data_IF_727206001165
#
_entry.id   IF_727206001165
#
_cell.length_a   1.000
_cell.length_b   1.000
_cell.length_c   1.000
_cell.angle_alpha   90.00
_cell.angle_beta   90.00
_cell.angle_gamma   90.00
#
_symmetry.space_group_name_H-M   'P 1'
#
loop_
_entity.id
_entity.type
_entity.pdbx_description
1 polymer ?
#
# COMPACT_ATOMS: atom_id res chain seq x y z
N UNK A 1 4.77 14.90 -2.62
CA UNK A 1 5.66 15.25 -1.54
C UNK A 1 7.01 14.42 -1.14
N UNK A 2 8.00 14.89 -0.96
CA UNK A 2 8.92 13.77 -0.88
C UNK A 2 8.62 13.17 0.84
N UNK A 3 9.40 12.17 0.83
CA UNK A 3 9.17 10.68 1.99
C UNK A 3 9.61 11.87 3.10
N UNK A 4 10.46 12.18 3.57
CA UNK A 4 11.21 12.70 4.38
C UNK A 4 10.47 14.08 4.95
N UNK A 5 9.67 14.95 4.09
CA UNK A 5 8.73 15.78 4.87
C UNK A 5 8.00 15.01 5.66
N UNK A 6 7.26 13.90 4.64
CA UNK A 6 6.16 13.37 5.62
C UNK A 6 6.63 12.58 6.81
N UNK A 7 7.86 12.62 6.93
CA UNK A 7 7.99 11.72 8.26
C UNK A 7 8.94 12.45 9.11
N UNK A 8 9.09 13.71 8.27
CA UNK A 8 10.30 14.77 9.53
C UNK A 8 11.38 14.50 9.44
N UNK A 9 11.78 13.36 8.78
CA UNK A 9 13.18 12.60 8.93
C UNK A 9 14.09 13.45 8.17
N UNK A 10 15.52 13.63 7.97
CA UNK A 10 16.25 14.26 7.30
C UNK A 10 16.91 12.87 6.22
N UNK A 11 17.49 14.03 5.18
CA UNK A 11 17.83 13.14 4.08
C UNK A 11 18.88 12.02 4.46
N UNK A 12 18.73 11.07 3.50
CA UNK A 12 19.59 9.36 4.01
C UNK A 12 18.99 8.69 5.40
N UNK A 13 18.02 9.11 6.41
CA UNK A 13 17.37 8.45 7.35
C UNK A 13 16.13 7.34 6.61
N UNK A 14 15.97 7.58 5.59
CA UNK A 14 14.89 7.25 4.49
C UNK A 14 15.38 6.18 3.39
N UNK A 15 15.43 4.78 2.96
CA UNK A 15 15.19 4.25 2.02
C UNK A 15 14.16 4.10 1.33
N UNK A 16 14.02 5.17 -0.39
CA UNK A 16 12.92 5.15 -0.62
C UNK A 16 12.63 4.68 -1.89
N UNK A 17 11.72 3.91 -2.21
CA UNK A 17 11.44 3.76 -3.75
C UNK A 17 10.12 4.08 -3.95
N UNK A 18 9.73 5.02 -5.35
CA UNK A 18 8.75 4.98 -6.14
C UNK A 18 8.16 4.70 -7.13
N UNK A 19 7.05 4.14 -7.20
CA UNK A 19 6.17 3.73 -8.16
C UNK A 19 4.76 4.65 -8.44
N UNK A 20 4.07 4.45 -9.59
CA UNK A 20 2.45 5.02 -9.91
C UNK A 20 1.40 4.15 -8.82
N UNK A 21 1.05 4.53 -7.74
CA UNK A 21 0.22 4.07 -6.79
C UNK A 21 0.64 3.16 -6.05
N UNK A 22 1.82 2.92 -5.48
CA UNK A 22 2.76 2.63 -4.43
C UNK A 22 2.06 1.10 -4.75
N UNK A 23 2.30 0.74 -5.96
CA UNK A 23 2.28 -0.94 -5.89
C UNK A 23 3.36 -1.90 -5.60
N UNK A 24 3.38 -2.86 -4.94
CA UNK A 24 3.91 -3.89 -4.67
C UNK A 24 3.37 -5.40 -5.78
N UNK A 25 4.15 -5.48 -6.62
CA UNK A 25 3.86 -6.09 -7.60
C UNK A 25 4.94 -7.82 -7.97
N UNK A 26 4.47 -8.64 -7.58
CA UNK A 26 4.91 -10.08 -7.02
C UNK A 26 6.05 -9.87 -8.82
N UNK A 27 6.23 -9.58 -9.66
CA UNK A 27 7.04 -9.65 -10.85
C UNK A 27 7.64 -8.42 -11.21
N UNK A 28 7.38 -7.28 -10.48
CA UNK A 28 8.20 -6.01 -10.43
C UNK A 28 9.94 -6.09 -9.86
N UNK A 29 10.64 -6.64 -10.56
CA UNK A 29 11.77 -7.13 -10.06
C UNK A 29 12.51 -5.86 -9.70
N UNK A 30 12.18 -4.64 -10.10
CA UNK A 30 13.12 -3.04 -9.82
C UNK A 30 12.46 -2.79 -7.93
N UNK A 31 10.95 -2.94 -7.94
CA UNK A 31 10.55 -2.93 -6.39
C UNK A 31 11.36 -4.13 -5.63
N UNK A 32 11.07 -5.13 -5.68
CA UNK A 32 11.64 -6.21 -5.22
C UNK A 32 13.15 -6.49 -5.18
N UNK A 33 14.19 -5.72 -5.95
CA UNK A 33 15.56 -5.53 -5.29
C UNK A 33 15.79 -4.38 -4.68
N UNK A 34 14.85 -3.54 -4.77
CA UNK A 34 14.98 -2.32 -3.83
C UNK A 34 14.86 -3.05 -2.05
N UNK A 35 13.46 -3.93 -2.10
CA UNK A 35 12.82 -4.28 -1.05
C UNK A 35 13.69 -5.31 -0.68
N UNK A 36 14.46 -6.03 -0.97
CA UNK A 36 15.66 -6.97 -0.99
C UNK A 36 17.03 -5.88 -0.28
N UNK A 37 17.42 -5.00 -1.06
CA UNK A 37 18.16 -4.20 -0.82
C UNK A 37 18.32 -3.60 0.17
N UNK A 38 17.21 -3.60 0.64
CA UNK A 38 16.85 -2.46 2.26
C UNK A 38 16.64 -3.97 3.33
N UNK A 39 15.82 -5.20 3.22
CA UNK A 39 16.05 -6.25 3.81
C UNK A 39 17.65 -6.74 4.00
N UNK A 40 18.29 -7.11 3.39
CA UNK A 40 19.20 -7.81 3.49
C UNK A 40 20.36 -7.35 3.70
N UNK A 41 20.75 -6.43 2.90
CA UNK A 41 21.96 -5.14 3.15
C UNK A 41 22.11 -4.32 4.09
N UNK A 42 20.85 -3.66 4.30
CA UNK A 42 20.46 -1.97 5.44
C UNK A 42 20.02 -2.82 6.46
N UNK A 43 19.71 -4.14 6.44
CA UNK A 43 18.27 -4.58 7.76
C UNK A 43 17.57 -3.61 8.25
N UNK A 44 16.59 -3.00 7.24
CA UNK A 44 15.95 -1.92 7.62
C UNK A 44 14.83 -3.16 8.77
N UNK A 45 14.08 -1.69 9.79
CA UNK A 45 13.58 -3.23 10.97
C UNK A 45 11.91 -2.72 10.67
N UNK A 46 11.74 -1.64 9.49
CA UNK A 46 10.56 -1.22 9.41
C UNK A 46 10.52 -1.15 7.80
N UNK A 47 9.19 -1.43 6.87
CA UNK A 47 9.16 -1.04 5.89
C UNK A 47 7.32 -0.40 5.68
N UNK A 48 7.33 0.65 4.90
CA UNK A 48 5.97 1.49 5.07
C UNK A 48 5.55 1.25 3.46
N UNK A 49 4.38 1.18 3.47
CA UNK A 49 3.91 1.33 2.24
C UNK A 49 2.69 2.73 2.24
N UNK A 50 2.96 3.31 1.50
CA UNK A 50 2.10 4.68 1.55
C UNK A 50 1.62 5.06 0.50
N UNK A 51 0.01 4.63 0.46
CA UNK A 51 -0.52 5.38 -0.24
C UNK A 51 -0.93 7.18 -0.39
N UNK A 52 -1.84 7.28 -1.09
CA UNK A 52 -2.43 8.94 -0.76
C UNK A 52 -3.88 9.16 -1.21
N UNK A 53 -4.65 10.16 -0.82
CA UNK A 53 -6.32 10.15 -1.29
C UNK A 53 -5.88 11.17 -2.49
N UNK A 54 -6.98 10.98 -3.17
CA UNK A 54 -6.95 11.93 -4.81
C UNK A 54 -5.95 11.29 -5.54
N UNK A 55 -5.86 9.88 -5.51
CA UNK A 55 -4.86 9.41 -6.04
C UNK A 55 -5.45 9.75 -8.27
N UNK A 56 -4.76 9.82 -8.53
CA UNK A 56 -5.16 9.72 -10.38
C UNK A 56 -4.90 8.32 -10.64
N UNK A 57 -3.87 7.67 -10.38
CA UNK A 57 -3.68 6.31 -10.64
C UNK A 57 -4.61 5.30 -10.60
N UNK A 58 -5.10 5.30 -9.05
CA UNK A 58 -6.45 4.44 -8.50
C UNK A 58 -7.45 5.26 -8.98
N UNK A 59 -7.98 6.47 -9.42
CA UNK A 59 -8.96 6.94 -10.23
C UNK A 59 -9.26 6.37 -11.40
N UNK A 60 -7.94 6.15 -12.25
CA UNK A 60 -8.29 5.79 -13.71
C UNK A 60 -8.15 3.75 -13.76
N UNK A 61 -7.87 3.61 -12.43
CA UNK A 61 -7.71 1.77 -12.62
C UNK A 61 -9.71 1.58 -12.17
N UNK A 62 -10.35 2.38 -11.75
CA UNK A 62 -12.00 2.45 -11.47
C UNK A 62 -12.29 3.26 -13.28
N UNK A 63 -12.38 4.16 -13.30
CA UNK A 63 -13.01 4.22 -14.59
C UNK A 63 -12.17 3.79 -16.28
N UNK A 64 -11.32 3.18 -15.66
CA UNK A 64 -10.38 2.67 -16.80
C UNK A 64 -10.33 3.07 -18.15
N UNK A 65 -9.83 4.89 -18.46
CA UNK A 65 -9.86 5.41 -19.87
C UNK A 65 -8.85 4.83 -20.57
N UNK A 66 -8.80 4.99 -21.80
CA UNK A 66 -7.74 4.25 -22.21
C UNK A 66 -6.42 5.32 -22.77
N UNK A 67 -5.26 5.08 -21.48
CA UNK A 67 -3.99 5.62 -21.32
C UNK A 67 -3.24 5.31 -22.07
N UNK A 68 -3.49 4.22 -22.51
CA UNK A 68 -2.12 2.93 -23.46
C UNK A 68 -1.40 2.23 -22.20
N UNK A 69 -0.02 2.50 -22.20
CA UNK A 69 0.76 1.44 -21.66
C UNK A 69 0.65 1.37 -20.13
N UNK A 70 -0.06 2.20 -19.59
CA UNK A 70 -0.26 2.67 -17.92
C UNK A 70 -1.33 1.98 -17.65
N UNK A 71 -2.22 1.40 -18.44
CA UNK A 71 -3.57 0.72 -18.19
C UNK A 71 -2.97 -0.82 -17.95
N UNK A 72 -1.60 -1.28 -18.15
CA UNK A 72 -1.59 -2.74 -17.73
C UNK A 72 -0.83 -2.54 -16.50
N UNK A 73 -0.28 -1.43 -16.24
CA UNK A 73 0.22 -1.53 -14.63
C UNK A 73 -0.74 -1.30 -13.36
N UNK A 74 -1.83 -0.47 -13.89
CA UNK A 74 -3.14 -0.07 -13.61
C UNK A 74 -4.15 -1.01 -13.59
N UNK A 75 -4.24 -2.33 -13.90
CA UNK A 75 -5.09 -3.53 -13.90
C UNK A 75 -5.01 -4.51 -12.54
N UNK A 76 -3.93 -4.17 -12.10
CA UNK A 76 -4.03 -4.91 -10.54
C UNK A 76 -4.58 -4.24 -9.64
N UNK A 77 -4.61 -2.94 -9.31
CA UNK A 77 -5.70 -1.87 -8.46
C UNK A 77 -7.28 -2.22 -9.20
N UNK A 78 -7.38 -2.36 -10.58
CA UNK A 78 -8.58 -2.70 -10.97
C UNK A 78 -9.29 -3.94 -10.60
N UNK A 79 -8.24 -4.93 -10.62
CA UNK A 79 -8.83 -6.55 -9.89
C UNK A 79 -9.12 -6.28 -8.46
N UNK A 80 -8.59 -5.21 -7.50
CA UNK A 80 -9.34 -5.18 -6.26
C UNK A 80 -10.67 -4.44 -6.24
N UNK A 81 -10.61 -3.29 -7.38
CA UNK A 81 -11.95 -2.86 -7.11
C UNK A 81 -13.01 -3.43 -7.49
N UNK A 82 -12.52 -4.34 -8.96
CA UNK A 82 -13.37 -5.32 -8.95
C UNK A 82 -14.29 -6.62 -7.85
N UNK A 83 -13.14 -7.05 -7.41
CA UNK A 83 -13.39 -7.64 -5.80
C UNK A 83 -13.98 -6.88 -5.18
N UNK A 84 -14.10 -5.77 -5.01
CA UNK A 84 -14.82 -5.11 -3.91
C UNK A 84 -16.06 -4.07 -4.48
N UNK A 85 -16.30 -4.77 -6.01
CA UNK A 85 -17.17 -3.59 -6.08
C UNK A 85 -18.55 -2.98 -6.32
N UNK A 86 -19.33 -4.00 -5.27
CA UNK A 86 -20.52 -4.09 -4.84
C UNK A 86 -20.87 -2.72 -3.51
N UNK A 87 -19.58 -2.91 -3.05
CA UNK A 87 -19.71 -2.15 -2.09
C UNK A 87 -18.93 -1.17 -2.24
N UNK A 88 -17.73 -0.55 -2.88
CA UNK A 88 -17.46 0.72 -3.51
C UNK A 88 -18.43 1.16 -4.56
N UNK A 89 -19.23 0.81 -5.29
CA UNK A 89 -19.89 1.56 -5.97
C UNK A 89 -21.37 2.21 -5.20
N UNK A 90 -21.56 1.70 -4.33
CA UNK A 90 -22.50 2.58 -3.41
C UNK A 90 -22.05 4.31 -2.74
N UNK A 91 -20.76 4.54 -3.12
CA UNK A 91 -20.19 5.46 -2.68
C UNK A 91 -20.14 6.50 -3.37
N UNK A 92 -20.14 7.64 -3.05
CA UNK A 92 -19.52 9.02 -3.85
C UNK A 92 -18.14 8.30 -4.73
N UNK A 93 -18.18 9.33 -5.88
CA UNK A 93 -17.01 8.63 -6.66
C UNK A 93 -15.90 8.71 -5.95
N UNK A 94 -15.52 10.38 -5.28
CA UNK A 94 -14.86 10.78 -4.64
C UNK A 94 -14.01 9.71 -3.10
N UNK A 95 -15.18 9.29 -2.38
CA UNK A 95 -15.06 8.60 -1.51
C UNK A 95 -14.74 7.18 -2.22
N UNK A 96 -15.23 6.67 -3.34
CA UNK A 96 -14.48 5.44 -3.70
C UNK A 96 -13.47 5.61 -4.17
N UNK A 97 -12.63 6.41 -4.64
CA UNK A 97 -11.43 6.32 -5.18
C UNK A 97 -10.41 6.10 -3.80
N UNK A 98 -10.86 7.66 -2.47
CA UNK A 98 -10.29 7.29 -1.39
C UNK A 98 -10.32 5.68 -0.77
N UNK A 99 -11.23 5.35 -0.70
CA UNK A 99 -11.39 3.98 0.00
C UNK A 99 -10.57 2.82 -1.04
N UNK A 100 -10.51 3.39 -2.13
CA UNK A 100 -10.05 2.29 -3.25
C UNK A 100 -8.30 2.63 -2.77
N UNK A 101 -7.85 3.38 -2.47
CA UNK A 101 -6.79 3.72 -2.29
C UNK A 101 -6.13 3.32 -0.76
N UNK A 102 -7.04 2.86 0.04
CA UNK A 102 -6.80 2.39 1.69
C UNK A 102 -6.27 0.88 0.93
N UNK A 103 -7.75 0.63 0.44
CA UNK A 103 -7.78 -0.75 -0.17
C UNK A 103 -6.69 -1.10 -0.71
N UNK A 104 -6.09 -0.55 -1.85
CA UNK A 104 -4.53 -0.74 -2.09
C UNK A 104 -3.52 -0.76 -1.31
N UNK A 105 -3.59 0.03 -0.31
CA UNK A 105 -2.09 0.37 0.64
C UNK A 105 -1.99 -1.28 1.37
N UNK A 106 -3.50 -1.69 1.71
CA UNK A 106 -3.48 -3.17 2.37
C UNK A 106 -3.17 -4.33 1.75
N UNK A 107 -3.71 -4.44 0.24
CA UNK A 107 -3.12 -5.39 -0.56
C UNK A 107 -1.80 -5.23 -0.98
N UNK A 108 -1.19 -4.19 -1.19
CA UNK A 108 0.37 -3.90 -1.30
C UNK A 108 0.62 -4.11 0.25
N UNK A 109 0.46 -4.28 0.93
CA UNK A 109 0.86 -4.68 2.46
C UNK A 109 1.18 -6.16 2.19
N UNK A 110 -0.09 -6.95 1.82
CA UNK A 110 0.25 -8.61 2.01
C UNK A 110 0.89 -8.79 0.93
N UNK A 111 1.19 -8.26 -0.39
CA UNK A 111 1.68 -8.63 -1.73
C UNK A 111 2.91 -8.59 -0.75
N UNK A 112 3.70 -7.51 -0.09
CA UNK A 112 4.77 -7.20 0.03
C UNK A 112 5.36 -8.33 1.51
N UNK A 113 4.42 -8.42 2.32
CA UNK A 113 5.07 -9.52 3.34
C UNK A 113 4.71 -10.68 2.74
N UNK A 114 4.08 -11.40 1.52
CA UNK A 114 4.09 -12.41 0.99
C UNK A 114 5.05 -12.66 -0.39
N UNK A 115 6.10 -11.48 0.00
CA UNK A 115 7.41 -11.54 -1.12
C UNK A 115 8.31 -12.83 -0.53
N UNK A 116 9.01 -13.17 -1.56
CA UNK A 116 10.14 -14.34 -1.21
C UNK A 116 11.20 -13.70 0.05
N UNK A 117 11.49 -12.21 -0.24
CA UNK A 117 12.38 -11.16 0.51
C UNK A 117 11.78 -11.43 2.40
N UNK A 118 11.12 -10.83 2.41
CA UNK A 118 9.98 -11.20 3.92
C UNK A 118 9.86 -12.08 4.18
N UNK A 119 9.41 -13.08 3.87
CA UNK A 119 9.28 -14.23 4.35
C UNK A 119 10.81 -15.22 4.56
N UNK A 120 12.01 -14.88 3.53
CA UNK A 120 12.81 -15.26 4.38
C UNK A 120 13.55 -14.89 5.33
N UNK A 121 13.15 -13.67 5.30
CA UNK A 121 13.57 -12.99 6.28
C UNK A 121 13.29 -13.07 7.59
N UNK A 122 11.98 -13.27 7.54
CA UNK A 122 11.52 -13.94 8.92
C UNK A 122 11.90 -15.60 9.28
N UNK A 123 11.94 -16.54 8.33
CA UNK A 123 12.50 -17.61 8.26
C UNK A 123 14.05 -17.58 9.23
N UNK A 124 14.53 -16.82 8.73
CA UNK A 124 16.33 -16.37 9.59
C UNK A 124 15.90 -16.13 10.52
N UNK A 125 14.88 -15.27 11.20
CA UNK A 125 14.64 -14.29 12.51
C UNK A 125 14.84 -13.27 12.59
N UNK A 126 14.72 -12.64 11.43
CA UNK A 126 15.14 -11.36 11.19
C UNK A 126 14.01 -10.75 11.84
N UNK A 127 13.95 -9.62 12.33
CA UNK A 127 13.28 -8.43 12.85
C UNK A 127 12.89 -7.52 11.59
N UNK A 128 11.78 -8.05 11.27
CA UNK A 128 11.54 -6.82 10.23
C UNK A 128 9.92 -6.60 9.87
N UNK A 129 8.97 -5.22 10.39
CA UNK A 129 7.91 -5.08 9.86
C UNK A 129 7.53 -4.25 9.12
N UNK A 130 5.97 -4.85 8.28
CA UNK A 130 5.35 -4.17 7.32
C UNK A 130 4.21 -3.15 7.54
N UNK A 131 4.12 -1.68 6.77
CA UNK A 131 2.94 -1.06 7.91
C UNK A 131 2.27 -0.51 6.53
N UNK A 132 0.91 -0.29 6.54
CA UNK A 132 0.32 0.10 5.53
C UNK A 132 -0.13 1.98 6.15
N UNK A 133 0.20 2.60 5.63
CA UNK A 133 -0.31 3.96 5.89
C UNK A 133 -0.71 4.65 4.43
N UNK A 134 -1.62 6.11 4.82
CA UNK A 134 -2.44 7.01 3.88
C UNK A 134 -1.80 8.43 3.81
N UNK A 135 -1.48 9.37 2.43
CA UNK A 135 -1.63 10.36 3.21
C UNK A 135 -2.35 11.10 2.68
N UNK A 136 -3.16 12.31 3.20
CA UNK A 136 -3.58 13.65 3.17
C UNK A 136 -3.27 14.48 2.26
N UNK A 137 -3.38 14.63 1.11
CA UNK A 137 -2.72 15.57 0.20
C UNK A 137 -3.53 17.08 1.03
N UNK A 138 -4.65 17.46 1.11
CA UNK A 138 -5.26 18.47 2.10
C UNK A 138 -4.53 18.55 3.29
N UNK A 139 -4.92 18.15 3.83
CA UNK A 139 -4.57 18.38 5.13
C UNK A 139 -2.95 17.89 6.21
N UNK A 140 -2.23 17.64 4.30
CA UNK A 140 -0.71 17.09 5.44
C UNK A 140 -0.67 15.91 5.99
N UNK A 141 -1.30 15.20 6.74
CA UNK A 141 -1.44 14.27 7.66
C UNK A 141 -0.94 13.11 7.00
N UNK A 142 -0.22 12.26 7.89
CA UNK A 142 0.33 10.71 7.69
C UNK A 142 -0.45 9.41 8.32
N UNK A 143 -1.51 9.27 7.59
CA UNK A 143 -2.17 8.29 8.99
C UNK A 143 -2.16 6.98 8.88
N UNK A 144 -2.09 6.02 9.42
CA UNK A 144 -1.96 4.17 9.92
C UNK A 144 -3.13 3.70 9.49
N UNK A 145 -3.44 2.72 8.82
CA UNK A 145 -4.26 2.09 8.28
C UNK A 145 -4.71 1.28 9.21
N UNK A 146 -3.67 0.81 10.23
CA UNK A 146 -4.30 -0.40 11.26
C UNK A 146 -3.46 -1.77 10.65
N UNK A 147 -2.72 -1.63 9.36
CA UNK A 147 -2.29 -3.04 8.63
C UNK A 147 -0.81 -3.18 8.80
N UNK A 148 -0.60 -4.27 9.58
CA UNK A 148 1.31 -4.16 9.73
C UNK A 148 1.55 -5.71 10.21
N UNK A 149 2.16 -6.23 9.15
CA UNK A 149 2.66 -7.61 9.12
C UNK A 149 4.49 -7.65 9.71
N UNK A 150 4.61 -8.56 10.57
CA UNK A 150 5.58 -8.59 11.55
C UNK A 150 6.48 -10.35 11.16
N UNK A 151 5.12 -10.94 11.03
CA UNK A 151 5.77 -12.71 10.88
C UNK A 151 4.79 -13.18 9.90
N UNK A 152 5.76 -14.26 9.19
CA UNK A 152 5.07 -15.33 8.33
C UNK A 152 3.43 -15.87 8.88
N UNK A 153 3.08 -15.90 9.99
CA UNK A 153 1.81 -16.68 10.79
C UNK A 153 0.92 -15.72 10.57
N UNK A 154 1.47 -14.52 10.68
CA UNK A 154 0.68 -13.07 10.96
C UNK A 154 -0.19 -12.81 9.69
N UNK A 155 0.40 -12.75 9.05
CA UNK A 155 0.06 -12.24 7.32
C UNK A 155 -1.34 -12.35 6.84
N UNK A 156 -2.12 -13.26 7.01
CA UNK A 156 -3.72 -13.90 6.77
C UNK A 156 -3.96 -13.14 7.51
N UNK A 157 -4.06 -13.29 8.85
CA UNK A 157 -4.90 -12.86 10.43
C UNK A 157 -5.22 -11.12 10.05
N UNK A 158 -3.61 -10.71 9.85
CA UNK A 158 -3.76 -9.07 10.05
C UNK A 158 -4.17 -8.43 8.62
N UNK A 159 -4.15 -9.11 7.30
CA UNK A 159 -4.75 -8.35 6.21
C UNK A 159 -5.99 -8.77 6.14
N UNK A 160 -6.47 -9.89 6.57
CA UNK A 160 -7.85 -10.02 6.91
C UNK A 160 -8.98 -8.99 7.84
N UNK A 161 -8.15 -8.47 9.19
CA UNK A 161 -8.72 -7.82 10.00
C UNK A 161 -8.49 -6.15 9.30
N UNK A 162 -7.44 -6.26 8.64
CA UNK A 162 -7.31 -4.50 8.20
C UNK A 162 -8.30 -4.46 7.30
N UNK A 163 -8.69 -5.44 6.74
CA UNK A 163 -9.89 -5.47 4.97
C UNK A 163 -11.37 -4.95 5.97
N UNK A 164 -11.42 -6.03 6.61
CA UNK A 164 -13.04 -6.00 7.55
C UNK A 164 -13.13 -4.05 8.04
N UNK A 165 -12.15 -4.17 8.23
CA UNK A 165 -12.14 -2.42 9.47
C UNK A 165 -12.22 -1.34 8.02
N UNK A 166 -11.58 -1.19 6.71
CA UNK A 166 -11.76 -0.59 6.24
C UNK A 166 -13.24 -0.86 5.25
N UNK A 167 -13.72 -1.61 4.96
CA UNK A 167 -14.87 -2.27 4.23
C UNK A 167 -15.96 -1.93 5.38
N UNK A 168 -15.57 -1.80 6.62
CA UNK A 168 -16.99 -1.37 7.47
C UNK A 168 -17.59 0.12 6.89
N UNK A 169 -18.80 0.29 7.33
CA UNK A 169 -19.25 1.00 6.41
C UNK A 169 -19.43 2.22 7.19
N UNK A 170 -19.13 2.31 8.72
CA UNK A 170 -18.98 3.33 9.76
C UNK A 170 -17.21 3.55 10.32
N UNK A 171 -16.47 3.00 9.44
CA UNK A 171 -15.20 3.46 9.07
C UNK A 171 -14.89 4.72 7.87
N UNK A 172 -14.89 5.59 8.61
CA UNK A 172 -14.45 7.13 8.10
C UNK A 172 -12.92 7.32 7.81
N UNK A 173 -13.06 7.77 6.24
CA UNK A 173 -11.84 8.17 5.78
C UNK A 173 -11.27 8.46 6.92
N UNK A 174 -10.07 8.58 7.16
CA UNK A 174 -8.82 8.87 7.97
C UNK A 174 -7.95 10.21 8.19
N UNK A 175 -8.24 10.88 6.57
CA UNK A 175 -7.50 12.46 6.11
C UNK A 175 -8.55 13.03 5.73
N UNK A 176 -10.05 13.23 6.39
CA UNK A 176 -10.93 14.18 6.18
C UNK A 176 -11.74 14.63 7.18
#
# INVERSE_FOLDING_TARGET
>A
VPAERLTGLYSGELFVHRNVANQVIHTDLNCLSVVQYAVDVLQVKHIIVCGHYGCGGVTAAIDNPQLGLINNWLLHIRDYYLKHREYLDQMPAEDRSDKLAEINVAEQVYNLANSTVLQNAWERGQAVEVHGFVYGIEDGRLEYLGVRCASRSAVEDNYHKALEKILNPNHRLLCR
#
